data_IF_864924130110
#
_entry.id   IF_864924130110
#
_cell.length_a   1.000
_cell.length_b   1.000
_cell.length_c   1.000
_cell.angle_alpha   90.00
_cell.angle_beta   90.00
_cell.angle_gamma   90.00
#
_symmetry.space_group_name_H-M   'P 1'
#
loop_
_entity.id
_entity.type
_entity.pdbx_description
1 polymer ?
#
# COMPACT_ATOMS: atom_id res chain seq x y z
N UNK A 1 -20.02 14.27 19.79
CA UNK A 1 -19.14 14.74 18.50
C UNK A 1 -19.67 14.83 17.47
N UNK A 2 -20.14 15.72 17.13
CA UNK A 2 -20.88 16.12 16.09
C UNK A 2 -19.45 16.21 14.47
N UNK A 3 -19.57 15.26 13.81
CA UNK A 3 -19.10 15.30 12.25
C UNK A 3 -18.63 16.86 11.75
N UNK A 4 -17.46 17.58 11.89
CA UNK A 4 -17.71 18.86 10.86
C UNK A 4 -18.50 18.65 9.48
N UNK A 5 -19.07 19.15 8.78
CA UNK A 5 -19.76 19.34 8.04
C UNK A 5 -19.13 18.85 6.69
N UNK A 6 -17.74 19.36 6.84
CA UNK A 6 -16.25 18.68 5.46
C UNK A 6 -16.60 17.34 5.97
N UNK A 7 -16.52 16.54 7.26
CA UNK A 7 -16.18 14.98 7.49
C UNK A 7 -17.84 14.45 6.86
N UNK A 8 -19.03 14.76 7.25
CA UNK A 8 -20.47 14.48 6.87
C UNK A 8 -20.56 14.23 5.24
N UNK A 9 -19.92 15.22 4.58
CA UNK A 9 -19.81 15.35 3.06
C UNK A 9 -19.37 14.12 2.25
N UNK A 10 -18.24 14.23 3.00
CA UNK A 10 -16.73 13.60 2.54
C UNK A 10 -17.25 11.64 2.52
N UNK A 11 -18.24 11.38 3.85
CA UNK A 11 -18.92 9.92 4.00
C UNK A 11 -19.35 10.16 2.85
N UNK A 12 -20.45 10.81 3.16
CA UNK A 12 -21.60 10.73 1.66
C UNK A 12 -21.50 10.36 0.82
N UNK A 13 -20.64 11.57 0.20
CA UNK A 13 -19.67 11.49 -0.87
C UNK A 13 -18.98 9.93 -1.17
N UNK A 14 -18.15 9.34 -0.50
CA UNK A 14 -17.58 7.85 -0.37
C UNK A 14 -18.82 7.08 -0.24
N UNK A 15 -19.75 6.78 0.81
CA UNK A 15 -20.35 6.34 0.48
C UNK A 15 -21.90 5.92 -0.80
N UNK A 16 -21.81 7.23 -1.64
CA UNK A 16 -22.40 7.09 -2.65
C UNK A 16 -21.47 6.24 -3.68
N UNK A 17 -19.95 6.26 -3.68
CA UNK A 17 -18.92 6.23 -4.84
C UNK A 17 -18.93 4.59 -4.51
N UNK A 18 -18.93 4.07 -3.58
CA UNK A 18 -18.30 2.82 -2.49
C UNK A 18 -19.95 1.64 -3.47
N UNK A 19 -21.16 2.51 -2.68
CA UNK A 19 -22.33 1.60 -3.43
C UNK A 19 -22.66 1.80 -5.32
N UNK A 20 -21.88 2.76 -6.01
CA UNK A 20 -21.93 2.87 -7.11
C UNK A 20 -21.05 1.74 -7.95
N UNK A 21 -20.18 1.38 -7.25
CA UNK A 21 -18.28 0.20 -7.97
C UNK A 21 -19.11 -0.81 -7.06
N UNK A 22 -19.81 -1.16 -6.06
CA UNK A 22 -20.43 -2.19 -5.74
C UNK A 22 -21.45 -2.87 -6.86
N UNK A 23 -22.16 -2.18 -7.58
CA UNK A 23 -22.99 -2.13 -8.71
C UNK A 23 -22.55 -2.26 -9.85
N UNK A 24 -21.51 -1.64 -10.41
CA UNK A 24 -21.22 -1.62 -11.60
C UNK A 24 -19.83 -2.52 -11.66
N UNK A 25 -18.99 -2.52 -10.42
CA UNK A 25 -17.98 -3.59 -10.30
C UNK A 25 -16.72 -3.24 -11.49
N UNK A 26 -16.78 -1.94 -11.27
CA UNK A 26 -15.62 -1.69 -12.15
C UNK A 26 -14.22 -2.74 -12.49
N UNK A 27 -13.62 -2.29 -13.52
CA UNK A 27 -12.20 -3.28 -13.80
C UNK A 27 -11.16 -3.10 -13.98
N UNK A 28 -10.24 -2.50 -13.17
CA UNK A 28 -8.78 -1.84 -13.57
C UNK A 28 -8.21 -2.60 -14.86
N UNK A 29 -7.98 -1.86 -15.81
CA UNK A 29 -6.96 -2.64 -16.99
C UNK A 29 -5.72 -1.61 -17.64
N UNK A 30 -5.32 -0.45 -16.97
CA UNK A 30 -4.57 0.49 -17.20
C UNK A 30 -3.88 0.70 -16.19
N UNK A 31 -2.25 1.27 -16.21
CA UNK A 31 -1.27 1.72 -15.22
C UNK A 31 -2.14 2.69 -14.35
N UNK A 32 -2.89 3.99 -15.11
CA UNK A 32 -2.95 4.66 -13.94
C UNK A 32 -4.67 4.38 -13.24
N UNK A 33 -5.21 3.54 -13.80
CA UNK A 33 -6.33 2.97 -12.85
C UNK A 33 -6.50 2.67 -11.61
N UNK A 34 -7.29 3.04 -10.55
CA UNK A 34 -6.73 2.67 -9.16
C UNK A 34 -8.16 2.04 -8.74
N UNK A 35 -7.90 0.15 -8.64
CA UNK A 35 -8.85 -0.53 -8.22
C UNK A 35 -9.21 -0.31 -6.91
N UNK A 36 -10.77 -0.19 -7.03
CA UNK A 36 -11.52 -0.12 -5.93
C UNK A 36 -11.59 -0.71 -5.14
N UNK A 37 -11.08 -2.21 -5.50
CA UNK A 37 -11.18 -3.03 -4.54
C UNK A 37 -10.48 -4.57 -5.17
N UNK A 38 -9.73 -5.39 -4.05
CA UNK A 38 -9.31 -6.24 -4.82
C UNK A 38 -9.83 -7.34 -5.93
N UNK A 39 -11.31 -7.14 -6.22
CA UNK A 39 -12.31 -7.91 -7.13
C UNK A 39 -12.07 -7.49 -8.33
N UNK A 40 -11.75 -5.80 -8.39
CA UNK A 40 -11.43 -4.89 -9.41
C UNK A 40 -9.63 -5.17 -10.23
N UNK A 41 -9.16 -6.03 -9.34
CA UNK A 41 -7.96 -6.24 -9.67
C UNK A 41 -8.15 -7.55 -11.60
N UNK A 42 -7.43 -7.04 -12.11
CA UNK A 42 -7.17 -7.61 -13.43
C UNK A 42 -5.91 -8.81 -13.90
N UNK A 43 -5.65 -9.44 -14.70
CA UNK A 43 -4.32 -9.82 -15.30
C UNK A 43 -3.45 -8.72 -16.01
N UNK A 44 -4.74 -7.79 -16.85
CA UNK A 44 -4.17 -6.59 -17.70
C UNK A 44 -3.53 -5.87 -16.62
N UNK A 45 -4.20 -5.10 -16.04
CA UNK A 45 -3.70 -4.16 -14.70
C UNK A 45 -2.06 -4.58 -14.31
N UNK A 46 -2.35 -5.42 -13.72
CA UNK A 46 -1.21 -6.62 -12.93
C UNK A 46 -0.22 -6.87 -14.15
N UNK A 47 -0.20 -6.88 -15.55
CA UNK A 47 0.90 -6.42 -16.66
C UNK A 47 1.33 -5.43 -16.60
N UNK A 48 0.50 -4.94 -16.69
CA UNK A 48 0.77 -3.17 -17.06
C UNK A 48 1.57 -2.28 -16.04
N UNK A 49 1.10 -2.98 -14.58
CA UNK A 49 2.14 -2.79 -13.42
C UNK A 49 3.18 -3.63 -12.63
N UNK A 50 3.56 -4.31 -13.30
CA UNK A 50 4.55 -5.51 -12.96
C UNK A 50 5.38 -5.72 -14.23
N UNK A 51 4.89 -5.84 -14.86
CA UNK A 51 5.69 -6.13 -16.12
C UNK A 51 6.86 -4.84 -16.88
N UNK A 52 6.82 -4.18 -16.52
CA UNK A 52 6.95 -3.06 -17.01
C UNK A 52 8.51 -2.65 -17.23
N UNK A 53 9.39 -3.55 -16.98
CA UNK A 53 10.93 -3.46 -16.86
C UNK A 53 10.90 -5.07 -17.92
N UNK A 54 9.70 -6.15 -18.56
CA UNK A 54 9.89 -7.14 -18.99
C UNK A 54 8.58 -7.33 -20.32
N UNK A 55 9.08 -6.80 -20.98
CA UNK A 55 7.97 -6.11 -22.29
C UNK A 55 7.24 -7.67 -22.61
N UNK A 56 7.65 -8.69 -22.89
CA UNK A 56 7.06 -10.06 -23.56
C UNK A 56 6.94 -10.86 -21.78
N UNK A 57 6.83 -10.22 -20.57
CA UNK A 57 5.75 -10.68 -19.93
C UNK A 57 4.70 -10.27 -19.68
N UNK A 58 3.62 -11.69 -19.18
CA UNK A 58 2.29 -11.41 -19.21
C UNK A 58 1.71 -11.75 -18.31
N UNK A 59 1.03 -11.35 -17.53
CA UNK A 59 -0.02 -11.82 -16.24
C UNK A 59 -1.11 -13.19 -16.92
N UNK A 60 -1.60 -14.34 -16.71
CA UNK A 60 -2.35 -15.01 -17.76
C UNK A 60 -3.72 -15.30 -16.60
N UNK A 61 -3.08 -15.03 -15.30
CA UNK A 61 -4.71 -15.01 -14.57
C UNK A 61 -4.14 -14.57 -12.84
N UNK A 62 -5.10 -13.98 -12.18
CA UNK A 62 -4.69 -13.98 -10.60
C UNK A 62 -5.82 -14.49 -10.12
N UNK A 63 -5.48 -14.62 -8.75
CA UNK A 63 -6.89 -15.30 -7.74
C UNK A 63 -6.76 -14.22 -6.49
N UNK A 64 -7.40 -13.73 -6.01
CA UNK A 64 -7.48 -12.97 -4.23
C UNK A 64 -7.82 -14.14 -3.59
N UNK A 65 -6.93 -14.22 -2.63
CA UNK A 65 -6.58 -15.04 -1.39
C UNK A 65 -6.96 -13.49 0.24
N UNK A 66 -8.10 -13.67 0.51
CA UNK A 66 -8.61 -13.15 2.07
C UNK A 66 -7.60 -12.92 3.06
N UNK A 67 -6.85 -12.46 3.30
CA UNK A 67 -6.13 -12.50 4.67
C UNK A 67 -5.86 -11.60 5.57
N UNK A 68 -6.75 -10.43 5.93
CA UNK A 68 -7.29 -9.32 7.23
C UNK A 68 -7.76 -8.43 6.82
N UNK A 69 -8.67 -7.87 7.69
CA UNK A 69 -9.57 -6.53 7.09
C UNK A 69 -9.42 -5.79 8.62
N UNK A 70 -8.98 -4.23 8.67
CA UNK A 70 -9.12 -3.68 9.76
C UNK A 70 -8.91 -2.15 8.89
N UNK A 71 -7.90 -1.07 9.67
CA UNK A 71 -7.16 0.38 8.73
C UNK A 71 -7.42 -0.07 7.16
N UNK A 72 -6.88 -0.84 7.05
CA UNK A 72 -6.81 -1.45 5.41
C UNK A 72 -7.41 -2.72 5.63
N UNK A 73 -7.99 -2.89 4.14
CA UNK A 73 -8.04 -4.56 3.88
C UNK A 73 -7.07 -5.38 2.74
N UNK A 74 -6.27 -6.04 3.47
CA UNK A 74 -5.14 -7.00 2.93
C UNK A 74 -5.37 -8.17 2.34
N UNK A 75 -4.75 -8.32 1.20
CA UNK A 75 -5.46 -9.72 0.44
C UNK A 75 -4.09 -10.52 -0.22
N UNK A 76 -4.04 -11.41 -0.18
CA UNK A 76 -2.82 -12.06 -1.00
C UNK A 76 -3.53 -12.38 -2.62
N UNK A 77 -2.28 -12.06 -3.47
CA UNK A 77 -2.88 -12.74 -4.62
C UNK A 77 -1.48 -13.42 -5.00
N UNK A 78 -2.13 -14.81 -5.89
CA UNK A 78 -2.08 -15.34 -6.16
C UNK A 78 -1.73 -15.47 -7.48
N UNK A 79 -0.29 -14.94 -8.91
CA UNK A 79 -0.27 -14.46 -10.03
C UNK A 79 0.52 -15.87 -10.43
N UNK A 80 -0.69 -15.93 -11.88
CA UNK A 80 0.34 -16.64 -12.85
C UNK A 80 0.98 -15.66 -14.21
N UNK A 81 2.52 -16.10 -14.19
CA UNK A 81 2.38 -15.80 -15.94
C UNK A 81 2.80 -16.39 -16.89
N UNK A 82 3.10 -15.86 -18.17
CA UNK A 82 3.30 -16.79 -19.41
C UNK A 82 5.17 -17.07 -19.35
N UNK A 83 5.68 -18.10 -19.95
CA UNK A 83 7.06 -18.38 -19.98
C UNK A 83 7.59 -17.49 -19.56
N UNK A 84 7.97 -15.90 -20.42
CA UNK A 84 8.75 -14.50 -20.04
C UNK A 84 8.35 -14.18 -18.59
N UNK A 85 7.37 -14.18 -18.26
CA UNK A 85 7.29 -13.58 -16.72
C UNK A 85 7.96 -14.33 -15.43
N UNK A 86 7.82 -15.95 -15.90
CA UNK A 86 8.56 -16.78 -15.07
C UNK A 86 9.95 -16.66 -14.98
N UNK A 87 11.03 -16.62 -16.49
CA UNK A 87 11.71 -16.56 -16.67
C UNK A 87 12.28 -15.36 -16.01
N UNK A 88 11.86 -14.57 -15.79
CA UNK A 88 12.34 -12.51 -15.87
C UNK A 88 11.91 -12.88 -13.94
N UNK A 89 11.55 -13.97 -13.51
CA UNK A 89 11.53 -14.01 -11.94
C UNK A 89 10.90 -12.90 -11.31
N UNK A 90 9.47 -12.39 -12.05
CA UNK A 90 8.60 -11.99 -11.52
C UNK A 90 7.55 -12.53 -10.35
N UNK A 91 7.37 -11.82 -9.31
CA UNK A 91 6.14 -12.34 -7.76
C UNK A 91 5.49 -13.40 -8.36
N UNK A 92 5.21 -14.43 -7.92
CA UNK A 92 4.11 -15.23 -7.98
C UNK A 92 3.03 -14.80 -6.76
N UNK A 93 3.45 -14.34 -5.38
CA UNK A 93 2.90 -13.93 -4.84
C UNK A 93 2.78 -12.63 -4.08
N UNK A 94 1.97 -11.87 -4.31
CA UNK A 94 1.83 -10.37 -3.29
C UNK A 94 0.96 -10.24 -2.66
N UNK A 95 0.79 -9.04 -1.23
CA UNK A 95 -0.14 -8.64 -1.00
C UNK A 95 -0.20 -7.57 -1.39
N UNK A 96 -1.59 -7.15 -1.31
CA UNK A 96 -2.51 -5.80 -1.26
C UNK A 96 -2.41 -5.20 0.15
N UNK A 97 -2.95 -3.99 -0.13
CA UNK A 97 -3.14 -3.00 0.73
C UNK A 97 -4.23 -2.23 0.17
N UNK A 98 -5.87 -2.47 0.43
CA UNK A 98 -6.72 -1.53 -0.42
C UNK A 98 -7.55 -0.73 0.56
N UNK A 99 -8.47 -0.12 -0.31
CA UNK A 99 -9.78 0.55 0.29
C UNK A 99 -10.96 0.61 -0.52
N UNK A 100 -12.14 -0.72 0.30
CA UNK A 100 -12.95 -1.48 -0.41
C UNK A 100 -14.06 -0.71 -0.31
N UNK A 101 -14.09 -0.27 1.26
CA UNK A 101 -15.09 0.37 2.01
C UNK A 101 -14.85 1.64 2.24
N UNK A 102 -16.12 2.19 2.55
CA UNK A 102 -16.74 3.50 3.17
C UNK A 102 -15.86 4.08 4.53
N UNK A 103 -15.38 2.75 5.18
CA UNK A 103 -14.86 2.89 6.66
C UNK A 103 -13.10 2.85 6.17
N UNK A 104 -12.77 2.15 5.28
CA UNK A 104 -10.94 2.22 5.35
C UNK A 104 -11.01 3.92 4.41
N UNK A 105 -11.83 3.92 3.14
CA UNK A 105 -12.16 5.36 2.91
C UNK A 105 -11.97 6.54 3.35
N UNK A 106 -12.31 6.30 4.30
CA UNK A 106 -12.61 7.94 5.53
C UNK A 106 -11.34 7.74 6.51
N UNK A 107 -10.48 6.05 7.20
CA UNK A 107 -9.31 6.25 7.50
C UNK A 107 -8.71 6.86 7.06
N UNK A 108 -8.28 5.46 5.64
CA UNK A 108 -7.23 5.99 5.31
C UNK A 108 -6.96 6.88 3.97
N UNK A 109 -8.11 6.87 3.11
CA UNK A 109 -8.01 7.28 1.89
C UNK A 109 -8.32 9.02 2.07
N UNK A 110 -9.27 9.25 2.74
CA UNK A 110 -9.80 10.94 3.24
C UNK A 110 -8.46 11.90 4.16
N UNK A 111 -8.13 10.64 5.33
CA UNK A 111 -6.72 11.60 5.95
C UNK A 111 -5.62 11.24 4.82
N UNK A 112 -5.29 10.63 3.60
CA UNK A 112 -4.25 10.79 3.04
C UNK A 112 -3.40 9.80 3.44
N UNK A 113 -3.82 8.86 4.49
CA UNK A 113 -2.50 8.09 4.87
C UNK A 113 -2.15 6.79 3.87
N UNK A 114 -3.01 6.41 3.04
CA UNK A 114 -2.86 5.48 1.97
C UNK A 114 -1.43 6.07 0.58
N UNK A 115 -1.81 7.25 0.64
CA UNK A 115 -1.44 8.08 -0.24
C UNK A 115 0.10 8.16 0.12
N UNK A 116 0.01 8.75 1.32
CA UNK A 116 1.65 8.79 2.45
C UNK A 116 2.71 7.64 2.19
N UNK A 117 1.79 6.49 2.46
CA UNK A 117 2.48 5.21 2.60
C UNK A 117 2.61 4.59 1.40
N UNK A 118 1.80 4.90 0.27
CA UNK A 118 2.23 4.66 -1.22
C UNK A 118 3.68 5.47 -1.46
N UNK A 119 3.52 6.81 -1.21
CA UNK A 119 4.93 7.28 -1.52
C UNK A 119 6.09 7.13 -0.66
N UNK A 120 5.73 6.70 0.56
CA UNK A 120 7.00 5.80 1.34
C UNK A 120 7.53 4.67 0.30
N UNK A 121 7.07 3.64 0.07
CA UNK A 121 7.67 2.23 -0.99
C UNK A 121 7.98 2.73 -2.16
N UNK A 122 7.29 3.83 -2.85
CA UNK A 122 7.54 3.79 -4.46
C UNK A 122 8.87 4.93 -4.26
N UNK A 123 9.12 5.95 -3.27
CA UNK A 123 9.97 7.16 -3.29
C UNK A 123 11.30 6.82 -1.86
N UNK A 124 10.78 6.35 -1.11
CA UNK A 124 11.64 6.33 0.43
C UNK A 124 12.56 5.06 0.72
N UNK A 125 11.90 4.04 0.55
CA UNK A 125 12.27 2.27 0.50
C UNK A 125 13.34 1.96 -0.28
N UNK A 126 13.19 2.31 -1.64
CA UNK A 126 14.23 2.33 -2.52
C UNK A 126 15.89 2.81 -2.18
N UNK A 127 15.86 3.95 -0.88
CA UNK A 127 16.80 4.26 -0.49
C UNK A 127 17.33 3.99 0.88
N UNK A 128 15.97 2.79 1.28
CA UNK A 128 16.85 2.38 2.44
C UNK A 128 17.09 0.66 2.96
N UNK A 129 18.52 0.47 3.03
CA UNK A 129 18.68 -0.96 3.24
C UNK A 129 18.28 -1.51 5.02
N UNK A 130 16.94 -1.51 4.68
CA UNK A 130 16.42 -2.17 5.82
C UNK A 130 15.38 -3.04 5.76
N UNK A 131 14.88 -4.44 6.55
CA UNK A 131 14.03 -5.65 6.55
C UNK A 131 12.97 -5.04 6.78
N UNK A 132 12.17 -4.16 5.11
CA UNK A 132 10.75 -4.28 4.68
C UNK A 132 10.18 -4.23 3.66
N UNK A 133 9.18 -4.72 3.90
CA UNK A 133 8.17 -5.49 2.26
C UNK A 133 9.20 -4.33 1.38
N UNK A 134 9.67 -4.92 0.14
CA UNK A 134 9.57 -3.84 -1.49
C UNK A 134 8.15 -3.57 -2.05
N UNK A 135 8.05 -2.37 -2.36
CA UNK A 135 6.85 -2.10 -2.87
C UNK A 135 6.83 -2.06 -4.58
N UNK A 136 5.45 -3.14 -5.19
CA UNK A 136 5.87 -3.19 -6.87
C UNK A 136 4.73 -1.91 -7.27
N UNK A 137 4.04 -1.63 -6.41
CA UNK A 137 3.43 -0.62 -7.20
C UNK A 137 2.47 0.15 -6.14
N UNK A 138 1.78 1.56 -6.20
CA UNK A 138 0.82 2.00 -5.71
C UNK A 138 0.13 3.38 -6.11
N UNK A 139 -1.42 3.33 -6.27
CA UNK A 139 -2.15 4.05 -6.48
C UNK A 139 -3.23 4.78 -5.67
N UNK A 140 -3.65 6.24 -5.95
CA UNK A 140 -4.40 6.47 -5.04
C UNK A 140 -5.54 7.67 -5.57
N UNK A 141 -6.37 7.21 -5.75
CA UNK A 141 -7.36 8.56 -6.36
C UNK A 141 -8.28 9.62 -5.41
N UNK A 142 -7.23 11.17 -5.62
CA UNK A 142 -8.08 11.99 -4.78
C UNK A 142 -9.47 12.16 -4.70
N UNK A 143 -10.27 11.23 -6.05
CA UNK A 143 -11.86 12.13 -5.76
C UNK A 143 -12.26 11.20 -5.18
N UNK A 144 -12.15 9.64 -5.44
CA UNK A 144 -12.95 8.16 -4.68
C UNK A 144 -12.29 7.95 -4.04
N UNK A 145 -11.28 8.44 -3.33
CA UNK A 145 -10.67 8.24 -2.15
C UNK A 145 -10.29 6.34 -1.73
N UNK A 146 -10.31 6.14 -3.31
CA UNK A 146 -9.57 4.70 -3.46
C UNK A 146 -8.51 4.63 -3.38
N UNK A 147 -7.81 3.53 -2.93
CA UNK A 147 -5.91 3.39 -3.07
C UNK A 147 -5.58 1.78 -2.72
N UNK A 148 -4.44 1.59 -3.90
CA UNK A 148 -4.28 0.58 -3.63
C UNK A 148 -2.60 0.58 -3.42
N UNK A 149 -2.09 -0.26 -2.81
CA UNK A 149 -0.79 -0.73 -2.63
C UNK A 149 -0.17 -1.83 -2.82
N UNK A 150 0.93 -2.70 -3.82
CA UNK A 150 0.65 -3.90 -3.94
C UNK A 150 2.53 -4.17 -3.18
N UNK A 151 2.93 -5.04 -2.30
CA UNK A 151 3.69 -4.97 -1.74
C UNK A 151 4.48 -6.61 -1.79
N UNK A 152 5.58 -6.79 -1.47
CA UNK A 152 5.78 -8.19 -1.33
C UNK A 152 5.44 -9.06 0.07
N UNK A 153 5.44 -10.33 -0.63
CA UNK A 153 5.02 -11.27 0.94
C UNK A 153 6.07 -12.00 1.14
N UNK A 154 6.33 -11.39 2.10
CA UNK A 154 7.64 -11.98 3.15
C UNK A 154 7.72 -13.05 3.12
N UNK A 155 6.34 -14.06 3.46
CA UNK A 155 6.48 -15.59 3.75
C UNK A 155 6.79 -15.74 2.59
N UNK A 156 6.66 -15.57 1.31
CA UNK A 156 7.48 -16.40 0.28
C UNK A 156 8.26 -16.00 -0.26
N UNK A 157 9.35 -14.96 0.12
CA UNK A 157 9.86 -13.95 0.02
C UNK A 157 11.27 -14.54 0.82
N UNK A 158 10.96 -14.83 2.13
CA UNK A 158 11.81 -14.25 3.29
C UNK A 158 11.78 -15.55 3.54
N UNK A 159 10.64 -16.62 4.41
CA UNK A 159 10.41 -17.41 5.02
C UNK A 159 9.73 -16.73 6.48
N UNK A 160 9.40 -15.47 6.52
CA UNK A 160 9.25 -14.42 7.63
C UNK A 160 7.62 -14.96 8.61
N UNK A 161 7.87 -15.05 9.62
CA UNK A 161 6.68 -15.35 10.62
C UNK A 161 6.24 -14.25 11.15
N UNK A 162 5.20 -13.72 11.31
CA UNK A 162 4.04 -12.68 11.62
C UNK A 162 3.85 -12.87 13.07
N UNK A 163 4.69 -11.90 14.31
CA UNK A 163 4.30 -11.41 15.57
C UNK A 163 2.81 -11.46 16.10
N UNK A 164 2.40 -11.54 17.20
CA UNK A 164 0.99 -11.53 17.36
C UNK A 164 1.69 -10.85 18.78
N UNK A 165 0.25 -10.61 19.85
CA UNK A 165 0.03 -9.91 21.22
C UNK A 165 0.65 -10.68 22.01
N UNK A 166 0.89 -12.03 21.72
CA UNK A 166 1.35 -13.28 22.93
C UNK A 166 2.44 -13.55 22.12
N UNK A 167 3.62 -13.11 21.45
CA UNK A 167 5.23 -13.78 20.83
C UNK A 167 5.91 -13.04 21.83
N UNK A 168 6.56 -13.62 22.61
CA UNK A 168 7.50 -13.35 23.45
C UNK A 168 8.90 -12.77 22.48
N UNK A 169 9.12 -11.10 23.09
CA UNK A 169 10.16 -10.44 22.30
C UNK A 169 11.19 -10.94 23.32
N UNK A 170 11.75 -11.70 22.78
CA UNK A 170 13.86 -11.68 23.05
C UNK A 170 14.68 -9.99 23.75
N UNK A 171 15.75 -10.25 24.16
CA UNK A 171 16.37 -9.42 24.35
C UNK A 171 17.04 -8.71 22.62
N UNK A 172 17.12 -9.94 22.09
CA UNK A 172 18.01 -10.27 20.71
C UNK A 172 17.19 -9.62 19.68
N UNK A 173 16.10 -10.06 19.75
CA UNK A 173 14.51 -9.29 18.88
C UNK A 173 14.40 -7.72 19.26
N UNK A 174 14.51 -7.38 20.59
CA UNK A 174 14.34 -5.94 21.00
C UNK A 174 15.49 -5.06 20.30
N UNK A 175 16.86 -5.66 20.16
CA UNK A 175 18.12 -5.08 19.43
C UNK A 175 17.77 -4.72 18.20
N UNK A 176 17.42 -5.80 17.67
CA UNK A 176 17.06 -5.93 16.02
C UNK A 176 16.23 -4.50 15.56
N UNK A 177 15.01 -4.64 16.49
CA UNK A 177 14.10 -3.61 16.28
C UNK A 177 14.85 -2.24 16.28
N UNK A 178 15.79 -1.82 17.31
CA UNK A 178 16.12 -0.77 17.58
C UNK A 178 16.98 -0.54 16.53
N UNK A 179 17.91 -1.51 16.09
CA UNK A 179 18.88 -1.19 15.32
C UNK A 179 17.95 -0.93 13.52
N UNK A 180 17.52 -1.79 13.71
CA UNK A 180 16.23 -1.33 11.93
C UNK A 180 16.10 0.13 12.07
N UNK A 181 15.64 0.62 13.25
CA UNK A 181 15.02 2.32 14.05
C UNK A 181 16.08 3.03 13.49
N UNK A 182 16.91 2.74 14.26
CA UNK A 182 18.42 3.59 13.97
C UNK A 182 18.98 3.77 12.90
N UNK A 183 18.70 2.52 11.65
CA UNK A 183 18.95 2.68 10.57
C UNK A 183 18.21 3.13 9.54
N UNK A 184 16.89 3.42 10.13
CA UNK A 184 15.76 4.23 8.77
C UNK A 184 16.42 5.35 9.36
N UNK A 185 16.31 6.08 10.64
CA UNK A 185 16.52 7.28 10.88
C UNK A 185 18.34 7.51 10.64
N UNK A 186 18.84 7.30 10.63
CA UNK A 186 20.03 7.86 10.48
C UNK A 186 20.32 8.09 9.07
N UNK A 187 19.84 7.31 8.02
CA UNK A 187 19.35 7.49 6.53
C UNK A 187 19.32 9.03 6.30
N UNK A 188 18.27 9.78 7.00
CA UNK A 188 17.70 10.74 7.12
C UNK A 188 17.96 11.72 8.06
N UNK A 189 18.99 11.66 9.24
CA UNK A 189 19.23 12.31 9.77
C UNK A 189 19.87 13.34 9.56
N UNK A 190 19.67 14.93 9.72
CA UNK A 190 20.34 16.11 8.98
C UNK A 190 20.04 16.37 7.38
N UNK A 191 19.54 15.52 6.78
CA UNK A 191 19.43 15.14 5.78
C UNK A 191 18.67 16.57 5.22
N UNK A 192 18.65 17.53 4.36
CA UNK A 192 18.03 18.38 4.02
C UNK A 192 16.86 18.32 2.45
N UNK A 193 17.41 17.36 1.86
CA UNK A 193 16.63 16.50 0.76
C UNK A 193 15.69 16.04 1.31
N UNK A 194 15.32 15.10 2.34
CA UNK A 194 14.37 15.10 2.56
C UNK A 194 13.07 15.58 2.59
N UNK A 195 13.31 17.12 2.98
CA UNK A 195 12.43 17.97 3.37
C UNK A 195 12.59 18.70 1.77
N UNK A 196 13.11 19.15 0.69
CA UNK A 196 12.93 20.12 -0.45
C UNK A 196 12.51 18.76 -1.40
N UNK A 197 13.26 17.39 -1.55
CA UNK A 197 12.48 16.27 -2.32
C UNK A 197 11.34 15.61 -2.31
N UNK A 198 10.81 15.81 -1.03
CA UNK A 198 9.67 14.91 -0.10
C UNK A 198 8.99 15.82 0.67
N UNK A 199 8.69 16.80 0.27
CA UNK A 199 7.86 17.63 1.20
C UNK A 199 6.31 17.33 1.28
N UNK A 200 5.71 16.01 1.14
CA UNK A 200 4.89 15.25 1.78
C UNK A 200 5.20 14.75 3.22
N UNK A 201 6.23 14.48 3.48
CA UNK A 201 6.95 14.32 4.59
C UNK A 201 6.31 14.95 5.41
N UNK A 202 5.94 14.97 6.69
CA UNK A 202 5.70 15.53 7.52
C UNK A 202 6.90 15.78 8.93
N UNK A 203 7.37 16.76 8.62
CA UNK A 203 8.50 17.38 9.61
C UNK A 203 7.71 17.37 11.31
N UNK A 204 8.50 16.79 12.39
CA UNK A 204 7.71 16.37 13.35
C UNK A 204 7.11 17.55 14.28
N UNK A 205 7.63 19.04 13.78
CA UNK A 205 6.80 20.23 14.48
C UNK A 205 5.29 20.53 13.75
N UNK A 206 5.47 20.16 11.98
CA UNK A 206 4.43 20.31 11.35
C UNK A 206 3.28 19.46 12.13
N UNK A 207 3.54 17.60 12.56
CA UNK A 207 2.65 16.98 12.94
C UNK A 207 1.95 17.43 14.05
N UNK A 208 2.60 17.92 15.31
CA UNK A 208 2.16 18.73 16.65
C UNK A 208 0.91 19.63 16.11
N UNK A 209 1.88 20.49 15.17
CA UNK A 209 0.80 22.18 15.09
C UNK A 209 -1.00 21.48 14.39
N UNK A 210 -0.55 20.55 13.79
CA UNK A 210 -1.86 19.77 12.86
C UNK A 210 -2.90 19.35 13.74
N UNK A 211 -2.43 18.49 14.84
CA UNK A 211 -3.54 17.95 15.82
C UNK A 211 -4.17 19.38 16.94
N UNK A 212 -3.59 20.66 16.93
CA UNK A 212 -3.89 21.72 17.94
C UNK A 212 -5.49 22.23 17.02
N UNK A 213 -5.53 21.73 16.35
CA UNK A 213 -7.01 22.56 15.47
C UNK A 213 -8.34 21.85 15.51
#
# INVERSE_FOLDING_TARGET
MVASGATALAALKIGGRVAFERLVRPKARRPEDVPCSPDAITPEWLTAVLCQKFPEAIVTGVVVKPASAGTYERHQLIIRYNEAGRRAGLPGSIFTKSLPSVVTRMIGGFNGTARVEGRFYMQLRPLLQIEVPVGYHAASDRRTFASILLLEDLVATKSATFCNYRTYVSRAMAEDMIDLLASLHARFYGNRELATQYPWVASYPRLLSARKK
#
